data_IF_558553585568
#
_entry.id   IF_558553585568
#
_cell.length_a   1.000
_cell.length_b   1.000
_cell.length_c   1.000
_cell.angle_alpha   90.00
_cell.angle_beta   90.00
_cell.angle_gamma   90.00
#
_symmetry.space_group_name_H-M   'P 1'
#
loop_
_entity.id
_entity.type
_entity.pdbx_description
1 polymer ?
#
# COMPACT_ATOMS: atom_id res chain seq x y z
N UNK A 1 6.34 18.56 -12.89
CA UNK A 1 7.18 17.97 -11.65
C UNK A 1 6.06 16.85 -10.71
N UNK A 2 6.96 15.78 -10.38
CA UNK A 2 6.06 14.51 -9.83
C UNK A 2 6.47 14.68 -8.27
N UNK A 3 4.84 14.43 -7.20
CA UNK A 3 5.07 14.12 -5.88
C UNK A 3 4.48 13.15 -5.08
N UNK A 4 5.27 12.42 -4.95
CA UNK A 4 3.98 11.11 -4.18
C UNK A 4 4.77 11.73 -2.52
N UNK A 5 2.79 11.70 -2.45
CA UNK A 5 2.99 12.04 -0.45
C UNK A 5 1.78 11.03 -0.11
N UNK A 6 2.98 10.27 0.89
CA UNK A 6 1.83 8.91 1.66
C UNK A 6 1.23 9.46 2.64
N UNK A 7 -0.32 8.85 2.69
CA UNK A 7 -0.85 9.09 3.64
C UNK A 7 -1.05 8.18 4.91
N UNK A 8 -0.67 6.80 4.74
CA UNK A 8 -0.97 5.61 5.44
C UNK A 8 0.62 5.03 5.22
N UNK A 9 0.88 3.97 6.22
CA UNK A 9 2.33 3.56 5.38
C UNK A 9 2.35 1.81 6.29
N UNK A 10 1.30 1.56 7.16
CA UNK A 10 1.20 0.66 7.74
C UNK A 10 0.51 -0.25 7.42
N UNK A 11 -0.51 -1.79 8.34
CA UNK A 11 -0.46 -2.85 7.66
C UNK A 11 -2.30 -2.47 7.65
N UNK A 12 -2.96 -3.38 7.34
CA UNK A 12 -4.31 -3.53 7.53
C UNK A 12 -5.00 -3.26 8.52
N UNK A 13 -4.52 -3.50 9.85
CA UNK A 13 -4.92 -3.15 11.29
C UNK A 13 -4.50 -1.71 11.50
N UNK A 14 -3.47 -0.71 10.87
CA UNK A 14 -2.76 0.37 10.99
C UNK A 14 -2.07 0.52 12.70
N UNK A 15 -1.46 1.19 12.54
CA UNK A 15 -0.51 1.18 13.64
C UNK A 15 -0.75 2.56 15.00
N UNK A 16 -0.80 2.29 16.42
CA UNK A 16 -0.88 0.90 16.99
C UNK A 16 -1.89 -0.18 16.98
N UNK A 17 -1.14 -1.54 17.24
CA UNK A 17 -2.15 -2.52 17.32
C UNK A 17 -2.73 -2.80 19.01
N UNK A 18 -4.10 -2.36 18.65
CA UNK A 18 -4.86 -2.13 19.72
C UNK A 18 -4.83 -3.26 20.91
N UNK A 19 -4.83 -4.34 20.47
CA UNK A 19 -4.65 -5.45 21.52
C UNK A 19 -3.25 -5.85 22.11
N UNK A 20 -2.33 -4.98 21.41
CA UNK A 20 -1.13 -5.27 21.88
C UNK A 20 -0.79 -3.72 22.86
N UNK A 21 -1.04 -2.68 22.48
CA UNK A 21 -1.24 -1.21 23.31
C UNK A 21 -2.17 -1.57 24.57
N UNK A 22 -2.99 -2.62 24.53
CA UNK A 22 -3.94 -2.05 25.74
C UNK A 22 -3.50 -3.50 26.49
N UNK A 23 -2.59 -4.51 25.88
CA UNK A 23 -1.67 -5.58 26.95
C UNK A 23 -1.50 -5.32 28.48
N UNK A 24 -2.80 -6.38 29.32
CA UNK A 24 -2.39 -6.63 30.88
C UNK A 24 -0.63 -6.31 31.02
N UNK A 25 -0.61 -5.62 32.57
CA UNK A 25 0.44 -5.38 32.74
C UNK A 25 1.04 -7.12 33.28
N UNK A 26 0.25 -8.22 33.32
CA UNK A 26 0.46 -9.57 34.07
C UNK A 26 0.30 -10.62 32.70
N UNK A 27 0.12 -10.12 32.03
CA UNK A 27 0.19 -10.81 30.75
C UNK A 27 1.45 -11.37 30.35
N UNK A 28 1.39 -12.78 29.48
CA UNK A 28 2.84 -13.25 29.39
C UNK A 28 4.01 -12.74 28.50
N UNK A 29 3.22 -11.79 28.05
CA UNK A 29 4.39 -11.02 27.09
C UNK A 29 4.30 -9.79 27.11
N UNK A 30 5.23 -9.03 26.94
CA UNK A 30 5.03 -7.65 27.08
C UNK A 30 4.65 -6.98 25.83
N UNK A 31 4.54 -5.69 26.36
CA UNK A 31 3.80 -4.58 24.48
C UNK A 31 4.88 -4.39 23.97
N UNK A 32 5.02 -4.33 22.51
CA UNK A 32 5.75 -4.44 21.59
C UNK A 32 6.23 -2.89 21.49
N UNK A 33 7.33 -2.50 21.16
CA UNK A 33 8.53 -0.78 21.11
C UNK A 33 7.51 -0.55 20.23
N UNK A 34 7.03 -1.04 18.65
CA UNK A 34 6.42 -0.22 18.00
C UNK A 34 4.74 0.45 18.28
N UNK A 35 4.19 -0.45 18.89
CA UNK A 35 3.21 -0.02 19.68
C UNK A 35 3.11 1.28 20.85
N UNK A 36 4.28 0.69 21.67
CA UNK A 36 4.53 1.99 22.72
C UNK A 36 4.70 3.13 22.31
N UNK A 37 5.56 3.03 21.44
CA UNK A 37 6.12 4.47 20.60
C UNK A 37 5.33 5.25 19.82
N UNK A 38 3.98 4.54 19.66
CA UNK A 38 3.18 5.22 19.05
C UNK A 38 2.54 6.49 20.12
N UNK A 39 2.96 6.29 21.36
CA UNK A 39 1.99 7.02 22.41
C UNK A 39 3.02 8.19 22.93
N UNK A 40 4.61 8.09 22.48
CA UNK A 40 5.48 9.31 23.04
C UNK A 40 5.72 9.77 21.70
N UNK A 41 5.78 11.17 22.49
CA UNK A 41 6.41 12.16 21.34
C UNK A 41 7.53 12.33 21.77
N UNK A 42 8.31 11.80 20.95
CA UNK A 42 9.96 12.15 20.86
C UNK A 42 10.28 13.35 20.36
N UNK A 43 11.69 13.89 20.64
CA UNK A 43 12.29 15.31 19.92
C UNK A 43 12.38 14.75 18.44
N UNK A 44 13.12 13.75 18.74
CA UNK A 44 13.23 13.28 16.82
C UNK A 44 12.15 13.11 16.27
N UNK A 45 11.17 12.49 17.09
CA UNK A 45 9.59 12.47 16.34
C UNK A 45 8.87 13.72 15.83
N UNK A 46 9.32 14.41 16.25
CA UNK A 46 9.07 16.44 16.42
C UNK A 46 9.46 16.59 15.25
N UNK A 47 10.81 16.47 15.41
CA UNK A 47 12.29 16.93 14.01
C UNK A 47 12.12 16.12 12.76
N UNK A 48 11.33 14.82 12.82
CA UNK A 48 10.64 13.91 11.86
C UNK A 48 9.23 14.27 11.56
N UNK A 49 8.86 15.18 11.72
CA UNK A 49 7.32 15.71 11.34
C UNK A 49 6.28 14.77 11.79
N UNK A 50 6.20 13.93 13.12
CA UNK A 50 5.14 13.37 13.56
C UNK A 50 5.91 11.90 13.95
N UNK A 51 4.98 11.19 14.88
CA UNK A 51 5.82 9.86 14.93
C UNK A 51 5.42 8.84 14.37
N UNK A 52 6.89 8.51 14.18
CA UNK A 52 6.87 7.45 12.68
C UNK A 52 6.62 5.94 12.74
N UNK A 53 5.94 5.44 13.69
CA UNK A 53 5.40 4.52 13.61
C UNK A 53 4.17 4.28 14.09
N UNK A 54 3.45 5.45 14.47
CA UNK A 54 1.97 5.80 14.26
C UNK A 54 1.51 5.70 12.90
N UNK A 55 0.63 4.44 12.27
CA UNK A 55 0.74 4.00 11.16
C UNK A 55 -0.64 3.95 10.30
N UNK A 56 -1.30 4.40 9.46
CA UNK A 56 -2.41 4.36 8.79
C UNK A 56 -2.58 3.35 8.09
N UNK A 57 -3.62 2.66 7.17
CA UNK A 57 -3.88 1.90 6.12
C UNK A 57 -2.61 2.39 4.60
N UNK A 58 -2.46 1.59 4.01
CA UNK A 58 -1.08 1.88 2.58
C UNK A 58 -2.10 2.85 1.59
N UNK A 59 -1.48 4.05 1.51
CA UNK A 59 -2.55 5.22 0.90
C UNK A 59 -1.30 6.10 0.58
N UNK A 60 -1.65 6.72 -1.17
CA UNK A 60 -0.61 8.10 -1.27
C UNK A 60 -1.71 8.65 -1.97
N UNK A 61 -1.19 10.33 -2.26
CA UNK A 61 -1.19 11.01 -3.45
C UNK A 61 -0.15 11.23 -4.49
N UNK A 62 -0.64 10.73 -5.11
CA UNK A 62 0.61 11.42 -6.31
C UNK A 62 -0.03 12.53 -7.05
N UNK A 63 0.61 13.26 -6.90
CA UNK A 63 0.29 14.83 -7.21
C UNK A 63 1.43 15.12 -8.11
N UNK A 64 0.68 15.88 -9.34
CA UNK A 64 1.79 16.36 -10.86
C UNK A 64 1.42 18.00 -10.81
N UNK A 65 2.38 18.44 -10.95
CA UNK A 65 2.11 19.92 -11.15
C UNK A 65 2.86 20.19 -12.62
N UNK A 66 2.10 20.78 -13.46
CA UNK A 66 2.26 21.30 -14.63
C UNK A 66 2.85 22.50 -14.62
N UNK A 67 3.01 22.89 -16.42
CA UNK A 67 3.87 23.78 -16.93
C UNK A 67 2.84 24.92 -16.42
N UNK A 68 1.56 24.88 -16.76
CA UNK A 68 0.87 26.11 -16.18
C UNK A 68 0.64 26.62 -14.88
N UNK A 69 1.32 25.64 -14.06
CA UNK A 69 1.07 25.71 -12.48
C UNK A 69 -0.05 24.92 -11.91
N UNK A 70 -1.04 24.52 -12.79
CA UNK A 70 -1.89 23.86 -12.44
C UNK A 70 -1.49 22.03 -11.61
N UNK A 71 -2.78 21.80 -10.54
CA UNK A 71 -2.25 19.97 -10.21
C UNK A 71 -3.03 19.32 -10.32
N UNK A 72 -2.56 17.82 -10.30
CA UNK A 72 -3.19 16.97 -10.87
C UNK A 72 -2.96 16.01 -9.53
N UNK A 73 -3.75 15.10 -8.65
CA UNK A 73 -3.93 14.81 -7.28
C UNK A 73 -5.07 13.53 -7.52
N UNK A 74 -4.23 12.05 -7.63
CA UNK A 74 -4.70 11.05 -7.85
C UNK A 74 -4.57 10.41 -6.47
N UNK A 75 -5.38 9.70 -5.67
CA UNK A 75 -5.21 8.97 -4.81
C UNK A 75 -4.70 7.84 -5.20
N UNK A 76 -4.03 6.99 -4.90
CA UNK A 76 -4.08 5.41 -4.30
C UNK A 76 -4.61 4.58 -3.03
N UNK A 77 -5.23 3.96 -3.22
CA UNK A 77 -6.41 2.99 -2.16
C UNK A 77 -6.91 4.12 -1.27
N UNK A 78 -8.04 3.94 -0.40
CA UNK A 78 -9.16 4.44 0.39
C UNK A 78 -9.18 3.53 1.77
N UNK A 79 -8.23 3.58 2.19
CA UNK A 79 -8.24 2.90 3.75
C UNK A 79 -9.27 2.90 4.58
N UNK A 80 -9.25 1.88 5.99
CA UNK A 80 -10.26 2.37 7.05
C UNK A 80 -9.93 3.72 8.00
N UNK A 81 -8.27 3.96 7.63
CA UNK A 81 -8.31 5.00 8.36
C UNK A 81 -7.66 6.22 7.55
N UNK A 82 -8.75 6.40 6.54
CA UNK A 82 -8.21 7.41 5.62
C UNK A 82 -8.88 8.96 5.85
N UNK A 83 -9.93 9.15 6.54
CA UNK A 83 -10.40 10.00 6.98
C UNK A 83 -9.53 10.85 8.40
N UNK A 84 -9.14 9.56 8.83
CA UNK A 84 -8.01 10.35 9.95
C UNK A 84 -6.57 10.79 9.45
N UNK A 85 -6.37 10.40 8.49
CA UNK A 85 -5.02 10.75 7.77
C UNK A 85 -5.29 11.79 6.76
N UNK A 86 -6.13 11.99 6.53
CA UNK A 86 -7.05 13.01 5.28
C UNK A 86 -6.69 14.10 6.33
N UNK A 87 -7.32 14.25 7.34
CA UNK A 87 -7.73 15.18 8.78
C UNK A 87 -6.47 15.81 8.74
N UNK A 88 -5.07 14.87 9.02
CA UNK A 88 -3.84 15.10 9.62
C UNK A 88 -3.18 15.69 7.72
N UNK A 89 -3.01 15.37 6.88
CA UNK A 89 -1.76 15.15 5.77
C UNK A 89 -2.44 16.46 5.30
N UNK A 90 -3.86 16.37 4.58
CA UNK A 90 -4.14 17.11 3.44
C UNK A 90 -4.03 19.03 3.63
N UNK A 91 -4.30 19.26 5.62
CA UNK A 91 -3.97 20.34 5.53
C UNK A 91 -2.37 20.99 5.72
N UNK A 92 -1.88 20.08 5.93
CA UNK A 92 0.02 19.98 5.85
C UNK A 92 0.82 20.29 4.85
N UNK A 93 -0.05 19.14 3.25
CA UNK A 93 0.57 19.17 2.24
C UNK A 93 -0.04 20.31 1.21
N UNK A 94 -1.39 20.98 1.75
CA UNK A 94 -1.92 21.74 1.12
C UNK A 94 -3.06 21.11 -0.29
N UNK A 95 -3.01 19.75 0.01
CA UNK A 95 -4.15 19.39 -0.57
C UNK A 95 -5.92 19.30 -0.35
N UNK A 96 -6.31 19.25 -1.09
CA UNK A 96 -7.97 20.16 -1.04
C UNK A 96 -9.17 19.26 -2.14
N UNK A 97 -8.75 19.34 -3.04
CA UNK A 97 -9.38 18.40 -4.09
C UNK A 97 -8.45 16.76 -4.52
N UNK A 98 -9.22 16.35 -4.88
CA UNK A 98 -8.71 14.51 -5.33
C UNK A 98 -9.24 14.52 -6.91
N UNK A 99 -8.45 14.75 -7.73
CA UNK A 99 -9.05 14.42 -9.39
C UNK A 99 -9.57 13.04 -9.45
N UNK A 100 -8.63 11.95 -9.02
CA UNK A 100 -9.08 10.75 -9.27
C UNK A 100 -8.82 9.67 -8.16
N UNK A 101 -9.36 8.51 -7.92
CA UNK A 101 -8.82 7.63 -7.12
C UNK A 101 -8.86 6.38 -7.71
N UNK A 102 -7.48 5.66 -7.50
CA UNK A 102 -7.00 4.31 -7.87
C UNK A 102 -7.40 3.27 -6.66
N UNK A 103 -8.49 2.07 -7.26
CA UNK A 103 -8.10 1.33 -5.59
C UNK A 103 -7.14 0.23 -6.24
N UNK A 104 -5.90 -0.72 -6.00
CA UNK A 104 -5.25 -1.52 -6.11
C UNK A 104 -5.88 -3.12 -5.59
N UNK A 105 -6.89 -3.40 -4.89
CA UNK A 105 -7.46 -4.14 -4.76
C UNK A 105 -9.14 -4.44 -3.96
N UNK A 106 -9.67 -5.24 -3.63
CA UNK A 106 -11.10 -5.33 -3.12
C UNK A 106 -11.39 -5.66 -2.05
N UNK A 107 -9.95 -5.58 -1.15
CA UNK A 107 -10.18 -6.21 0.25
C UNK A 107 -10.84 -5.39 0.77
N UNK A 108 -12.13 -5.61 1.35
CA UNK A 108 -13.03 -5.29 2.41
C UNK A 108 -13.44 -6.72 3.66
N UNK A 109 -13.06 -6.11 4.56
CA UNK A 109 -14.04 -7.13 5.73
C UNK A 109 -14.74 -8.45 4.96
N UNK A 110 -14.35 -9.50 5.07
CA UNK A 110 -15.63 -10.66 4.38
C UNK A 110 -14.75 -11.81 3.51
N UNK A 111 -13.90 -12.20 3.33
CA UNK A 111 -13.31 -13.44 2.92
C UNK A 111 -13.74 -14.67 4.40
N UNK A 112 -14.63 -14.97 4.59
CA UNK A 112 -15.23 -15.81 5.58
C UNK A 112 -15.03 -17.06 5.05
N UNK A 113 -14.55 -18.10 4.68
CA UNK A 113 -14.56 -19.39 5.03
C UNK A 113 -14.16 -20.02 5.81
N UNK A 114 -15.81 -20.43 6.12
CA UNK A 114 -15.56 -21.13 7.61
C UNK A 114 -14.89 -22.49 7.11
N UNK A 115 -13.64 -22.32 7.90
CA UNK A 115 -13.10 -24.34 7.92
C UNK A 115 -12.50 -24.25 9.43
N UNK A 116 -12.90 -24.87 10.01
CA UNK A 116 -13.31 -25.48 11.49
C UNK A 116 -11.76 -25.72 11.96
N UNK A 117 -12.09 -24.89 13.32
CA UNK A 117 -11.06 -25.27 14.33
C UNK A 117 -9.06 -24.57 13.61
N UNK A 118 -9.05 -23.84 13.92
CA UNK A 118 -7.27 -23.22 14.40
C UNK A 118 -6.42 -22.62 13.56
N UNK A 119 -6.92 -21.91 12.42
CA UNK A 119 -6.59 -20.77 11.52
C UNK A 119 -7.47 -19.78 11.60
N UNK A 120 -7.92 -18.53 12.41
CA UNK A 120 -8.75 -17.50 12.55
C UNK A 120 -7.98 -16.45 12.50
N UNK A 121 -7.27 -15.77 11.42
CA UNK A 121 -6.82 -14.42 11.42
C UNK A 121 -7.09 -14.08 9.97
N UNK A 122 -7.95 -14.41 9.36
CA UNK A 122 -8.33 -14.10 7.62
C UNK A 122 -7.51 -12.57 7.76
N UNK A 123 -6.44 -12.04 7.54
CA UNK A 123 -6.03 -10.65 7.60
C UNK A 123 -6.75 -9.72 6.77
N UNK A 124 -7.78 -8.72 7.39
CA UNK A 124 -8.59 -7.78 6.80
C UNK A 124 -7.96 -6.40 6.32
N UNK A 125 -7.12 -6.71 5.24
CA UNK A 125 -7.09 -5.49 4.43
C UNK A 125 -7.73 -4.38 4.13
N UNK A 126 -7.93 -3.32 4.03
CA UNK A 126 -8.52 -2.38 3.99
C UNK A 126 -8.83 -1.46 2.96
N UNK A 127 -8.25 -1.44 1.70
CA UNK A 127 -7.74 -1.01 0.45
C UNK A 127 -9.42 0.12 0.20
N UNK A 128 -10.46 -0.33 0.53
CA UNK A 128 -11.90 0.09 0.08
C UNK A 128 -12.86 0.55 1.35
N UNK A 129 -12.56 0.16 2.50
CA UNK A 129 -12.96 0.39 3.82
C UNK A 129 -13.00 1.89 4.10
N UNK A 130 -12.46 2.93 3.46
CA UNK A 130 -12.80 4.33 3.82
C UNK A 130 -13.53 5.30 2.56
N UNK A 131 -14.00 4.30 1.05
CA UNK A 131 -14.67 4.76 0.69
C UNK A 131 -16.42 5.49 0.95
N UNK A 132 -16.45 5.48 1.67
CA UNK A 132 -18.03 6.01 2.16
C UNK A 132 -17.14 7.71 2.89
N UNK A 133 -16.39 7.62 3.50
CA UNK A 133 -15.37 8.68 4.12
C UNK A 133 -14.99 10.17 2.57
N UNK A 134 -14.82 9.21 1.38
CA UNK A 134 -14.89 10.42 0.15
C UNK A 134 -16.55 11.18 0.32
N UNK A 135 -17.18 10.84 0.62
CA UNK A 135 -18.65 11.50 0.17
C UNK A 135 -18.34 12.97 0.95
N UNK A 136 -17.81 13.26 1.99
CA UNK A 136 -17.03 14.53 2.49
C UNK A 136 -16.22 15.15 1.55
N UNK A 137 -15.86 14.92 0.11
CA UNK A 137 -15.22 15.60 -0.72
C UNK A 137 -16.93 15.77 -2.12
N UNK A 138 -17.76 15.16 -2.08
CA UNK A 138 -18.90 15.52 -2.78
C UNK A 138 -20.13 15.81 -2.42
N UNK A 139 -20.57 15.83 -1.35
CA UNK A 139 -21.65 16.09 -0.25
C UNK A 139 -22.61 16.99 -0.58
N UNK A 140 -23.78 16.84 -1.10
CA UNK A 140 -24.44 17.89 -1.39
C UNK A 140 -25.02 18.60 -0.32
N UNK A 141 -24.87 20.61 -0.24
CA UNK A 141 -25.81 21.12 -0.25
C UNK A 141 -26.49 21.21 1.08
N UNK A 142 -25.99 21.51 2.39
CA UNK A 142 -27.14 21.46 3.43
C UNK A 142 -27.25 23.12 3.74
N UNK A 143 -27.95 23.91 2.68
CA UNK A 143 -28.32 24.85 3.32
C UNK A 143 -26.86 26.18 3.09
N UNK A 144 -27.21 26.82 2.64
CA UNK A 144 -26.53 28.43 2.44
C UNK A 144 -25.04 28.58 3.37
N UNK A 145 -24.26 28.18 2.23
CA UNK A 145 -22.16 27.75 2.62
C UNK A 145 -21.72 26.65 2.29
N UNK A 146 -20.94 27.00 1.06
CA UNK A 146 -20.70 26.01 0.47
C UNK A 146 -19.18 25.42 0.64
N UNK A 147 -19.36 24.31 1.23
CA UNK A 147 -18.21 23.36 1.89
C UNK A 147 -17.74 22.57 0.99
N UNK A 148 -18.95 21.78 0.08
CA UNK A 148 -18.92 20.99 -1.14
C UNK A 148 -16.82 21.26 -2.03
N UNK A 149 -16.51 19.97 -2.13
CA UNK A 149 -15.04 20.97 -2.44
C UNK A 149 -15.11 20.61 -4.06
N UNK A 150 -15.94 19.09 -4.69
CA UNK A 150 -16.11 18.91 -6.12
C UNK A 150 -17.81 18.31 -6.54
N UNK A 151 -17.79 18.31 -7.53
CA UNK A 151 -19.63 17.99 -7.82
C UNK A 151 -19.35 16.23 -7.73
N UNK A 152 -18.10 15.55 -8.06
CA UNK A 152 -17.70 13.81 -8.45
C UNK A 152 -16.91 13.68 -8.18
N UNK A 153 -16.71 12.62 -7.50
CA UNK A 153 -15.21 11.77 -7.85
C UNK A 153 -14.94 10.93 -8.74
N UNK A 154 -14.24 10.68 -9.42
CA UNK A 154 -13.29 9.39 -10.51
C UNK A 154 -12.80 8.18 -9.52
N UNK A 155 -13.43 7.37 -9.52
CA UNK A 155 -13.14 5.81 -9.09
C UNK A 155 -12.35 4.95 -10.22
N UNK A 156 -11.33 4.54 -10.39
CA UNK A 156 -10.92 3.81 -10.91
C UNK A 156 -10.39 2.38 -10.14
N UNK A 157 -10.51 1.17 -10.52
CA UNK A 157 -10.74 0.10 -10.51
C UNK A 157 -10.79 -1.49 -11.46
N UNK A 158 -10.37 -2.26 -11.01
CA UNK A 158 -10.94 -3.77 -12.01
C UNK A 158 -11.79 -3.87 -11.93
N UNK A 159 -12.61 -4.54 -12.87
CA UNK A 159 -13.91 -4.91 -12.66
C UNK A 159 -14.25 -6.08 -11.85
N UNK A 160 -13.11 -7.15 -10.99
CA UNK A 160 -13.76 -7.79 -9.60
C UNK A 160 -13.77 -7.05 -8.87
N UNK A 161 -13.06 -5.96 -8.62
CA UNK A 161 -13.20 -4.89 -7.93
C UNK A 161 -14.14 -4.13 -7.32
N UNK A 162 -14.46 -3.63 -8.55
CA UNK A 162 -16.21 -2.56 -9.15
C UNK A 162 -17.33 -3.91 -8.99
N UNK A 163 -17.04 -5.26 -8.93
CA UNK A 163 -18.65 -6.33 -8.34
C UNK A 163 -18.27 -6.10 -6.98
N UNK A 164 -17.44 -6.42 -5.99
CA UNK A 164 -17.05 -6.86 -4.66
C UNK A 164 -17.80 -5.05 -4.12
N UNK A 165 -17.64 -3.75 -4.26
CA UNK A 165 -17.78 -2.53 -4.75
C UNK A 165 -19.37 -2.62 -4.49
N UNK A 166 -20.16 -3.31 -5.80
CA UNK A 166 -21.54 -2.73 -6.04
C UNK A 166 -21.72 -4.27 -4.77
N UNK A 167 -21.69 -5.00 -4.80
CA UNK A 167 -22.19 -6.01 -3.59
C UNK A 167 -22.20 -5.54 -2.50
N UNK A 168 -21.06 -4.87 -1.59
CA UNK A 168 -20.53 -4.29 0.07
C UNK A 168 -21.13 -3.00 0.11
N UNK A 169 -20.88 -1.61 -0.55
CA UNK A 169 -21.35 -0.68 -0.71
C UNK A 169 -21.74 -0.36 -2.12
N UNK A 170 -23.44 -1.10 -1.92
CA UNK A 170 -24.30 -0.77 -3.39
C UNK A 170 -24.64 0.84 -3.27
N UNK A 171 -24.78 1.66 -2.24
CA UNK A 171 -25.41 2.94 -2.28
C UNK A 171 -24.18 3.70 -2.83
N UNK A 172 -22.75 3.70 -3.08
CA UNK A 172 -21.72 4.55 -3.58
C UNK A 172 -21.90 4.06 -5.18
N UNK A 173 -22.18 2.87 -5.73
CA UNK A 173 -22.31 2.61 -7.24
C UNK A 173 -23.67 3.30 -7.72
N UNK A 174 -24.60 3.06 -7.28
CA UNK A 174 -25.94 3.65 -7.73
C UNK A 174 -26.87 4.58 -6.91
N UNK A 175 -27.39 5.73 -7.17
CA UNK A 175 -28.80 6.43 -6.36
C UNK A 175 -29.51 5.62 -6.22
N UNK A 176 -30.07 4.38 -7.39
CA UNK A 176 -30.98 3.76 -7.70
C UNK A 176 -31.75 2.87 -6.49
N UNK A 177 -30.15 2.72 -5.98
CA UNK A 177 -30.07 1.90 -4.61
C UNK A 177 -30.40 2.24 -3.24
N UNK A 178 -30.89 3.52 -3.77
CA UNK A 178 -31.21 4.32 -1.78
C UNK A 178 -31.99 5.12 -2.28
N UNK A 179 -33.20 4.69 -2.78
CA UNK A 179 -34.32 5.41 -2.58
C UNK A 179 -34.47 5.94 -1.29
N UNK A 180 -34.45 7.00 -0.72
CA UNK A 180 -34.93 8.17 0.39
C UNK A 180 -33.86 8.58 1.15
N UNK A 181 -32.30 8.42 0.99
CA UNK A 181 -31.56 9.04 1.39
C UNK A 181 -30.80 9.99 0.75
N UNK A 182 -30.48 11.42 2.01
CA UNK A 182 -30.05 12.67 1.12
C UNK A 182 -28.58 12.79 1.66
N UNK A 183 -27.97 12.03 1.58
CA UNK A 183 -26.71 12.75 1.39
C UNK A 183 -25.64 11.05 0.21
N UNK A 184 -25.89 10.70 -0.62
CA UNK A 184 -24.59 9.65 -0.81
C UNK A 184 -24.06 10.42 -1.78
N UNK A 185 -22.47 10.05 -1.82
CA UNK A 185 -21.52 10.18 -2.49
C UNK A 185 -21.40 10.37 -3.65
N UNK A 186 -21.38 11.16 -4.60
CA UNK A 186 -21.20 11.12 -5.86
C UNK A 186 -20.21 10.38 -6.68
N UNK A 187 -19.92 9.23 -6.91
CA UNK A 187 -18.90 8.44 -7.48
C UNK A 187 -19.43 7.60 -8.76
N UNK A 188 -18.07 8.60 -9.89
CA UNK A 188 -18.18 7.54 -11.02
C UNK A 188 -17.42 6.55 -10.99
N UNK A 189 -17.76 5.30 -11.48
CA UNK A 189 -16.33 4.53 -11.49
C UNK A 189 -16.15 4.03 -13.16
N UNK A 190 -14.88 3.60 -13.11
CA UNK A 190 -14.31 3.33 -14.08
C UNK A 190 -13.66 1.99 -14.14
N UNK A 191 -13.67 1.18 -15.17
CA UNK A 191 -12.97 -0.06 -15.11
C UNK A 191 -11.15 0.02 -16.16
N UNK A 192 -10.11 -0.15 -15.12
CA UNK A 192 -8.92 -0.18 -15.29
C UNK A 192 -8.88 -2.06 -15.84
N UNK A 193 -7.62 -1.77 -16.75
CA UNK A 193 -7.02 -3.19 -17.00
C UNK A 193 -5.62 -3.23 -16.59
N UNK A 194 -5.34 -4.87 -15.96
CA UNK A 194 -3.81 -4.95 -15.97
C UNK A 194 -2.86 -4.94 -16.96
N UNK A 195 -1.80 -4.21 -17.12
CA UNK A 195 -0.56 -4.50 -18.64
C UNK A 195 -1.36 -3.38 -19.19
N UNK A 196 -2.09 -2.70 -19.59
CA UNK A 196 -2.56 -1.79 -20.30
C UNK A 196 -2.58 -0.09 -19.59
N UNK A 197 -1.59 0.56 -20.29
CA UNK A 197 -1.20 2.00 -19.69
C UNK A 197 -3.18 2.72 -19.97
N UNK A 198 -2.71 3.52 -18.69
CA UNK A 198 -4.09 4.43 -18.70
C UNK A 198 -3.56 5.72 -18.31
N UNK A 199 -4.08 6.64 -18.80
CA UNK A 199 -4.55 8.44 -17.99
C UNK A 199 -5.08 8.81 -17.63
N UNK A 200 -4.62 8.94 -16.40
CA UNK A 200 -5.66 9.67 -15.21
C UNK A 200 -5.24 10.82 -14.41
N UNK A 201 -6.03 11.87 -14.64
CA UNK A 201 -6.07 13.08 -14.61
C UNK A 201 -5.08 13.48 -15.13
N UNK A 202 -4.38 12.80 -16.38
CA UNK A 202 -3.34 13.45 -16.90
C UNK A 202 -2.12 12.64 -16.64
N UNK A 203 -2.33 12.20 -15.59
CA UNK A 203 -0.88 10.99 -15.34
C UNK A 203 -0.93 9.67 -16.17
N UNK A 204 -0.26 9.58 -16.43
CA UNK A 204 0.41 8.13 -16.73
C UNK A 204 -0.05 6.78 -16.00
N UNK A 205 -0.55 6.21 -15.72
CA UNK A 205 -0.78 5.32 -14.98
C UNK A 205 -0.36 3.77 -15.14
N UNK A 206 0.43 2.69 -15.22
CA UNK A 206 -0.08 1.55 -15.43
C UNK A 206 0.34 0.67 -14.79
N UNK A 207 -1.10 -0.39 -14.41
CA UNK A 207 -1.79 -1.39 -13.26
C UNK A 207 -0.82 -2.73 -13.59
N UNK A 208 -0.04 -3.15 -12.86
CA UNK A 208 0.76 -4.33 -12.83
C UNK A 208 0.22 -5.43 -11.79
N UNK A 209 0.03 -6.35 -12.36
CA UNK A 209 -0.51 -8.00 -11.42
C UNK A 209 0.60 -8.51 -10.25
N UNK A 210 0.19 -8.02 -8.93
CA UNK A 210 1.35 -8.51 -8.52
C UNK A 210 0.38 -9.66 -7.19
N UNK A 211 1.05 -10.95 -7.06
CA UNK A 211 0.26 -12.24 -6.22
C UNK A 211 0.23 -11.25 -4.42
N UNK A 212 -0.92 -11.52 -3.93
CA UNK A 212 -1.06 -11.42 -2.28
C UNK A 212 -1.74 -12.54 -1.69
N UNK A 213 -0.56 -13.66 -1.92
CA UNK A 213 -0.78 -15.09 -1.02
C UNK A 213 -2.48 -15.54 -1.40
N UNK A 214 -3.00 -16.30 -1.43
CA UNK A 214 -3.74 -17.09 -1.77
C UNK A 214 -5.63 -17.04 -1.17
N UNK A 215 -6.27 -17.20 -1.82
CA UNK A 215 -8.04 -17.09 -1.96
C UNK A 215 -8.43 -18.61 -1.55
N UNK A 216 -8.96 -18.61 -1.12
CA UNK A 216 -9.98 -20.11 -1.18
C UNK A 216 -11.33 -19.68 -2.16
N UNK A 217 -11.54 -20.50 -3.28
CA UNK A 217 -12.55 -20.40 -3.69
C UNK A 217 -13.70 -21.58 -3.72
N UNK A 218 -14.94 -21.82 -3.92
CA UNK A 218 -15.94 -22.66 -3.71
C UNK A 218 -15.70 -23.25 -5.42
N UNK A 219 -15.81 -24.75 -5.27
CA UNK A 219 -16.39 -25.15 -6.86
C UNK A 219 -17.46 -24.73 -7.45
N UNK A 220 -18.22 -24.11 -6.51
CA UNK A 220 -19.62 -23.71 -6.67
C UNK A 220 -19.88 -22.24 -7.33
N UNK A 221 -19.00 -21.54 -6.68
CA UNK A 221 -18.88 -20.05 -7.25
C UNK A 221 -18.42 -19.96 -9.07
N UNK A 222 -17.80 -20.88 -9.33
CA UNK A 222 -17.96 -21.05 -10.97
C UNK A 222 -18.53 -21.40 -11.86
N UNK A 223 -19.79 -21.88 -11.12
CA UNK A 223 -20.76 -22.51 -11.68
C UNK A 223 -21.99 -21.70 -11.49
N UNK A 224 -22.27 -20.77 -10.58
CA UNK A 224 -23.27 -19.83 -10.27
C UNK A 224 -24.36 -20.70 -9.30
N UNK A 225 -24.06 -21.77 -8.45
CA UNK A 225 -25.13 -22.45 -8.11
C UNK A 225 -24.57 -22.60 -6.81
N UNK A 226 -25.61 -21.94 -5.65
CA UNK A 226 -25.29 -22.09 -4.09
C UNK A 226 -25.30 -23.33 -3.33
N UNK A 227 -24.50 -24.16 -3.30
CA UNK A 227 -23.97 -25.49 -2.93
C UNK A 227 -22.80 -25.39 -1.81
N UNK A 228 -22.86 -25.15 -1.11
CA UNK A 228 -22.05 -24.79 0.20
C UNK A 228 -21.63 -26.38 0.76
N UNK A 229 -21.28 -27.50 -0.28
CA UNK A 229 -21.09 -28.78 -0.14
C UNK A 229 -20.36 -29.16 -1.79
N UNK A 230 -19.71 -28.74 -1.76
CA UNK A 230 -18.01 -28.61 -2.85
C UNK A 230 -16.66 -28.48 -2.76
N UNK A 231 -16.15 -29.28 -3.38
CA UNK A 231 -14.33 -29.14 -3.10
C UNK A 231 -13.88 -27.56 -2.84
N UNK A 232 -12.98 -27.31 -2.06
CA UNK A 232 -12.75 -25.92 -2.32
C UNK A 232 -11.23 -26.07 -2.66
N UNK A 233 -10.82 -24.86 -3.52
CA UNK A 233 -9.42 -24.81 -4.19
C UNK A 233 -8.68 -23.16 -4.12
N UNK A 234 -7.46 -23.38 -3.40
CA UNK A 234 -6.81 -22.51 -3.41
C UNK A 234 -6.37 -21.68 -4.68
N UNK A 235 -6.42 -20.70 -4.91
CA UNK A 235 -5.95 -20.00 -5.77
C UNK A 235 -5.49 -18.59 -5.80
N UNK A 236 -4.07 -18.02 -6.12
CA UNK A 236 -3.50 -16.93 -5.99
C UNK A 236 -3.94 -16.04 -6.26
N UNK A 237 -4.49 -14.97 -5.25
CA UNK A 237 -4.82 -13.87 -4.86
C UNK A 237 -3.96 -12.64 -5.65
N UNK A 238 -4.79 -11.96 -6.94
CA UNK A 238 -3.95 -10.82 -7.87
C UNK A 238 -4.28 -9.61 -7.20
N UNK A 239 -3.63 -8.84 -6.88
CA UNK A 239 -3.33 -7.61 -6.51
C UNK A 239 -2.96 -6.58 -7.91
N UNK A 240 -3.24 -5.12 -7.52
CA UNK A 240 -2.62 -4.56 -8.79
C UNK A 240 -1.24 -3.65 -7.36
N UNK A 241 -0.24 -3.34 -8.30
CA UNK A 241 0.76 -2.58 -8.01
C UNK A 241 0.32 -1.69 -9.31
N UNK A 242 0.87 0.14 -9.07
CA UNK A 242 1.46 1.06 -9.98
C UNK A 242 2.32 1.34 -10.64
N UNK A 243 2.33 1.29 -11.97
CA UNK A 243 3.77 1.97 -12.04
C UNK A 243 3.06 3.18 -12.82
N UNK A 244 3.77 4.34 -12.02
CA UNK A 244 3.63 5.65 -12.46
C UNK A 244 4.69 6.65 -13.65
N UNK A 245 3.78 7.02 -14.38
CA UNK A 245 4.64 8.14 -15.37
C UNK A 245 6.11 7.80 -15.87
N UNK A 246 5.93 6.25 -16.01
CA UNK A 246 7.25 5.74 -16.51
C UNK A 246 8.45 5.55 -15.74
N UNK A 247 8.18 5.82 -14.52
CA UNK A 247 9.47 5.59 -13.35
C UNK A 247 9.25 5.67 -12.17
N UNK A 248 7.89 5.86 -11.29
CA UNK A 248 7.71 5.51 -9.96
C UNK A 248 6.90 4.29 -9.57
N UNK A 249 7.29 3.15 -8.81
CA UNK A 249 6.50 1.98 -8.63
C UNK A 249 5.99 2.41 -7.49
N UNK A 250 4.29 1.99 -7.07
CA UNK A 250 3.93 1.72 -6.19
C UNK A 250 3.52 0.41 -6.16
N UNK A 251 4.08 -0.27 -5.15
CA UNK A 251 3.72 -1.97 -4.86
C UNK A 251 3.67 -2.13 -3.02
N UNK A 252 2.28 -2.22 -3.31
CA UNK A 252 1.46 -2.78 -1.84
C UNK A 252 1.12 -3.49 -2.11
N UNK A 253 0.79 -4.93 -0.93
CA UNK A 253 0.07 -5.87 -0.55
C UNK A 253 0.69 -7.06 -1.69
N UNK A 254 1.75 -7.51 -1.52
CA UNK A 254 2.79 -8.24 -3.10
C UNK A 254 3.25 -9.51 -2.20
N UNK A 255 3.49 -10.54 -2.16
CA UNK A 255 3.98 -12.05 -1.68
C UNK A 255 4.79 -12.38 -2.72
N UNK A 256 4.33 -12.16 -4.27
CA UNK A 256 5.32 -12.49 -5.22
C UNK A 256 5.21 -11.69 -6.47
N UNK A 257 5.80 -11.52 -7.03
CA UNK A 257 5.88 -10.62 -8.49
C UNK A 257 5.84 -11.64 -9.78
N UNK A 258 5.22 -11.44 -10.48
CA UNK A 258 4.88 -12.60 -11.68
C UNK A 258 5.90 -12.24 -12.35
N UNK A 259 6.31 -13.09 -13.03
CA UNK A 259 7.41 -13.04 -14.39
C UNK A 259 7.52 -11.72 -15.47
N UNK A 260 5.89 -11.83 -16.05
CA UNK A 260 5.51 -10.49 -17.18
C UNK A 260 5.44 -9.77 -15.79
N UNK A 261 4.98 -8.98 -15.10
CA UNK A 261 5.28 -7.76 -14.62
C UNK A 261 6.99 -7.73 -14.04
N UNK A 262 7.65 -8.54 -13.81
CA UNK A 262 8.99 -8.30 -14.13
C UNK A 262 9.84 -7.89 -14.85
N UNK A 263 9.15 -8.30 -16.27
CA UNK A 263 9.70 -8.06 -17.42
C UNK A 263 9.42 -6.90 -17.63
N UNK A 264 8.19 -6.21 -17.32
CA UNK A 264 7.43 -4.64 -17.85
C UNK A 264 8.50 -3.78 -17.05
N UNK A 265 8.44 -4.38 -15.60
CA UNK A 265 9.36 -3.62 -15.07
C UNK A 265 11.08 -3.25 -15.54
N UNK A 266 11.67 -4.45 -15.93
CA UNK A 266 13.07 -4.14 -16.15
C UNK A 266 12.95 -3.42 -17.71
N UNK A 267 11.98 -3.77 -18.66
CA UNK A 267 12.25 -3.32 -20.16
C UNK A 267 11.09 -2.70 -20.65
N UNK A 268 10.16 -2.73 -19.68
CA UNK A 268 8.83 -1.38 -20.03
C UNK A 268 8.37 -2.26 -20.89
N UNK A 269 6.81 -1.28 -21.25
CA UNK A 269 5.64 -2.36 -22.21
C UNK A 269 5.85 -3.03 -23.42
N UNK A 270 7.19 -2.30 -24.33
CA UNK A 270 7.36 -2.54 -25.44
C UNK A 270 8.39 -3.54 -25.46
N UNK A 271 8.35 -4.88 -26.06
CA UNK A 271 9.09 -5.78 -25.82
C UNK A 271 10.59 -5.76 -26.76
N UNK A 272 10.33 -5.00 -27.51
CA UNK A 272 10.70 -4.99 -29.10
C UNK A 272 11.95 -4.02 -29.38
N UNK A 273 12.01 -3.22 -28.23
CA UNK A 273 13.05 -1.63 -28.10
C UNK A 273 13.85 -2.86 -27.27
N UNK A 274 15.42 -3.09 -27.38
CA UNK A 274 16.37 -3.47 -26.56
C UNK A 274 17.08 -2.43 -25.98
N UNK A 275 16.03 -1.98 -24.94
CA UNK A 275 16.95 -1.13 -24.04
C UNK A 275 17.44 -1.30 -23.11
N UNK A 276 18.62 -0.68 -22.30
CA UNK A 276 19.16 -1.15 -21.22
C UNK A 276 17.61 -1.14 -19.95
N UNK A 277 18.48 -2.09 -19.29
CA UNK A 277 17.51 -2.34 -17.49
C UNK A 277 17.21 -1.39 -17.61
N UNK A 278 15.86 -0.88 -17.75
CA UNK A 278 15.20 0.33 -17.19
C UNK A 278 15.76 0.33 -15.26
N UNK A 279 15.96 1.30 -15.01
CA UNK A 279 16.27 1.78 -13.58
C UNK A 279 15.07 3.12 -13.18
N UNK A 280 14.30 2.66 -12.14
CA UNK A 280 13.10 3.29 -11.46
C UNK A 280 14.04 4.74 -11.09
N UNK A 281 13.87 5.52 -10.43
CA UNK A 281 14.01 6.74 -9.43
C UNK A 281 13.22 6.49 -8.15
N UNK A 282 12.01 5.73 -8.60
CA UNK A 282 11.20 5.77 -7.00
C UNK A 282 10.77 4.78 -6.83
N UNK A 283 10.58 3.49 -5.62
CA UNK A 283 9.76 2.33 -5.57
C UNK A 283 9.38 2.22 -4.34
N UNK A 284 7.78 2.02 -3.76
CA UNK A 284 7.82 1.97 -2.88
C UNK A 284 7.07 0.55 -2.82
N UNK A 285 7.72 -0.33 -1.94
CA UNK A 285 7.38 -1.71 -2.06
C UNK A 285 7.04 -2.34 -0.54
N UNK A 286 5.86 -3.71 -0.45
CA UNK A 286 5.58 -4.18 0.63
C UNK A 286 6.58 -4.79 1.55
N UNK A 287 6.26 -4.04 2.65
CA UNK A 287 7.28 -5.06 3.60
C UNK A 287 6.07 -5.29 5.32
N UNK A 288 5.92 -6.22 4.94
CA UNK A 288 5.05 -6.55 6.37
C UNK A 288 5.55 -7.04 7.43
N UNK A 289 6.68 -8.14 7.08
CA UNK A 289 6.85 -9.20 8.60
C UNK A 289 8.31 -9.35 8.57
N UNK A 290 9.04 -10.28 9.93
CA UNK A 290 10.14 -10.17 9.45
C UNK A 290 10.63 -11.49 8.83
N UNK A 291 9.62 -12.93 8.98
CA UNK A 291 9.50 -14.15 8.40
C UNK A 291 8.61 -14.08 7.69
N UNK A 292 8.89 -15.16 6.53
CA UNK A 292 8.17 -15.63 5.34
C UNK A 292 6.58 -15.82 5.75
N UNK A 293 5.87 -14.70 5.34
CA UNK A 293 4.45 -14.83 5.51
C UNK A 293 3.09 -15.08 4.01
N UNK A 294 2.34 -16.24 3.96
CA UNK A 294 2.18 -16.30 2.64
C UNK A 294 1.29 -15.31 1.68
N UNK A 295 0.96 -14.04 2.41
CA UNK A 295 0.56 -12.85 1.46
C UNK A 295 1.44 -11.60 1.20
N UNK A 296 2.58 -11.62 1.85
CA UNK A 296 3.54 -10.48 2.03
C UNK A 296 5.03 -10.72 2.39
N UNK A 297 5.92 -9.18 1.60
CA UNK A 297 7.12 -9.56 1.50
C UNK A 297 7.52 -9.71 3.20
N UNK A 298 8.42 -10.76 3.25
CA UNK A 298 8.98 -10.64 4.37
C UNK A 298 10.09 -9.47 4.34
N UNK A 299 11.07 -9.30 5.58
CA UNK A 299 12.36 -8.88 5.18
C UNK A 299 13.56 -9.18 4.32
N UNK A 300 13.84 -10.79 4.25
CA UNK A 300 14.41 -11.33 2.93
C UNK A 300 13.66 -10.96 1.91
N UNK A 301 12.66 -11.29 1.53
CA UNK A 301 12.12 -11.51 0.19
C UNK A 301 12.40 -9.78 -0.08
N UNK A 302 11.87 -8.82 0.39
CA UNK A 302 11.92 -7.24 -0.09
C UNK A 302 13.51 -7.12 -0.13
N UNK A 303 14.03 -7.64 0.56
CA UNK A 303 15.51 -6.94 0.02
C UNK A 303 15.96 -7.78 -1.24
N UNK A 304 15.66 -9.18 -1.36
CA UNK A 304 15.83 -9.87 -2.62
C UNK A 304 15.00 -8.75 -3.93
N UNK A 305 13.97 -8.15 -3.82
CA UNK A 305 13.45 -7.50 -4.30
C UNK A 305 13.46 -6.08 -4.73
N UNK A 306 14.87 -5.52 -3.53
CA UNK A 306 15.49 -3.89 -3.76
C UNK A 306 16.33 -4.43 -4.60
N UNK A 307 17.08 -5.33 -4.46
CA UNK A 307 18.16 -5.76 -5.59
C UNK A 307 17.91 -5.90 -6.77
N UNK A 308 17.15 -6.82 -6.79
CA UNK A 308 16.33 -7.02 -8.50
C UNK A 308 16.48 -5.69 -8.87
N UNK A 309 15.35 -4.88 -7.94
CA UNK A 309 14.85 -3.73 -9.15
C UNK A 309 15.30 -3.05 -9.30
N UNK A 310 16.93 -2.81 -8.43
CA UNK A 310 17.84 -1.66 -8.45
C UNK A 310 17.39 -0.38 -8.33
N UNK A 311 16.26 0.37 -7.89
CA UNK A 311 15.82 1.42 -7.96
C UNK A 311 16.73 2.94 -7.55
N UNK A 312 16.88 3.81 -7.68
CA UNK A 312 17.49 4.47 -7.20
C UNK A 312 17.10 5.23 -5.89
N UNK A 313 15.83 5.00 -5.50
CA UNK A 313 15.24 5.16 -3.98
C UNK A 313 13.83 4.36 -4.29
N UNK A 314 14.18 3.41 -2.53
CA UNK A 314 13.26 2.40 -2.50
C UNK A 314 12.67 2.82 -1.18
N UNK A 315 11.37 2.74 -0.71
CA UNK A 315 10.94 2.64 0.08
C UNK A 315 10.23 1.57 0.74
N UNK A 316 10.45 1.17 1.79
CA UNK A 316 9.22 0.24 2.81
C UNK A 316 7.98 0.79 2.81
N UNK A 317 6.93 0.21 2.48
CA UNK A 317 5.69 0.22 2.67
C UNK A 317 4.96 -0.62 3.46
N UNK A 318 3.59 -0.70 4.31
CA UNK A 318 2.87 -1.65 4.82
C UNK A 318 3.57 -2.78 6.21
N UNK A 319 4.39 -1.75 7.04
CA UNK A 319 5.04 -2.37 8.10
C UNK A 319 4.20 -2.71 9.18
N UNK A 320 3.61 -3.98 9.98
CA UNK A 320 3.43 -4.41 10.77
C UNK A 320 4.30 -3.83 12.44
N UNK A 321 3.53 -4.52 13.26
CA UNK A 321 4.03 -3.73 15.01
C UNK A 321 5.52 -4.61 15.18
N UNK A 322 5.93 -5.32 14.02
CA UNK A 322 6.64 -6.45 14.52
C UNK A 322 8.12 -5.39 13.83
N UNK A 323 8.05 -4.75 13.00
CA UNK A 323 8.93 -3.50 12.31
C UNK A 323 8.27 -2.50 12.52
N UNK A 324 9.97 -1.94 13.69
CA UNK A 324 9.78 -0.45 14.03
C UNK A 324 10.84 0.53 12.88
N UNK A 325 10.19 1.71 12.54
CA UNK A 325 10.96 2.32 12.05
C UNK A 325 12.23 2.54 12.43
N UNK A 326 12.94 2.89 13.42
CA UNK A 326 14.34 2.81 13.34
C UNK A 326 15.27 1.68 13.26
N UNK A 327 14.13 0.30 12.66
CA UNK A 327 14.70 -0.94 12.79
C UNK A 327 15.28 -1.22 11.51
N UNK A 328 14.06 -0.69 10.40
CA UNK A 328 14.37 -0.71 9.05
C UNK A 328 15.13 0.07 8.78
N UNK A 329 15.08 1.48 9.38
CA UNK A 329 16.10 2.60 9.09
C UNK A 329 17.44 2.04 9.21
N UNK A 330 18.26 1.40 10.61
CA UNK A 330 19.11 0.48 10.95
C UNK A 330 19.65 -0.18 9.86
N UNK A 331 18.60 -1.06 9.38
CA UNK A 331 18.56 -2.26 8.18
C UNK A 331 19.14 -1.61 6.87
N UNK A 332 18.36 -0.28 6.67
CA UNK A 332 19.32 0.39 5.55
C UNK A 332 20.67 0.76 5.36
N UNK A 333 20.45 1.48 6.72
CA UNK A 333 22.07 2.05 6.96
C UNK A 333 23.49 1.09 6.73
N UNK A 334 22.91 -0.17 7.72
CA UNK A 334 23.80 -1.44 7.77
C UNK A 334 24.60 -1.85 5.95
N UNK A 335 23.14 -2.52 5.54
CA UNK A 335 23.24 -2.36 3.85
C UNK A 335 24.62 -1.10 3.57
N UNK A 336 24.59 0.15 3.77
CA UNK A 336 24.67 1.27 3.52
C UNK A 336 26.57 1.11 3.66
N UNK A 337 26.94 0.36 4.96
CA UNK A 337 27.69 0.56 5.99
C UNK A 337 28.51 1.48 6.52
N UNK A 338 27.02 2.64 6.75
CA UNK A 338 26.79 3.62 7.18
C UNK A 338 26.48 3.56 8.80
N UNK A 339 25.64 2.69 9.45
CA UNK A 339 25.33 2.23 10.62
C UNK A 339 26.07 2.63 11.59
N UNK A 340 25.82 3.30 12.74
CA UNK A 340 26.31 3.08 14.32
C UNK A 340 25.38 2.16 15.06
N UNK A 341 26.20 1.54 16.56
CA UNK A 341 25.50 0.39 17.11
C UNK A 341 24.16 1.34 17.85
N UNK A 342 23.47 0.77 18.25
CA UNK A 342 22.20 0.93 19.06
C UNK A 342 21.27 0.38 19.82
N UNK A 343 20.20 0.79 19.99
CA UNK A 343 19.26 -0.02 20.62
C UNK A 343 18.03 -1.12 19.12
N UNK A 344 18.78 -1.07 18.06
CA UNK A 344 18.40 -2.11 16.94
C UNK A 344 19.09 -3.00 16.96
N UNK A 345 20.39 -3.11 16.94
CA UNK A 345 20.86 -4.12 17.01
C UNK A 345 20.68 -5.25 17.88
N UNK A 346 19.71 -5.88 17.88
CA UNK A 346 18.66 -6.80 18.66
C UNK A 346 17.87 -7.42 17.75
N UNK A 347 17.14 -6.44 16.62
CA UNK A 347 16.43 -6.74 15.62
C UNK A 347 17.31 -7.41 14.51
N UNK A 348 18.49 -6.41 14.21
CA UNK A 348 19.33 -7.05 13.30
C UNK A 348 19.92 -8.39 13.50
N UNK A 349 20.67 -8.32 14.62
CA UNK A 349 20.97 -10.46 15.48
C UNK A 349 19.69 -10.80 14.72
N UNK A 350 18.32 -10.28 15.31
CA UNK A 350 17.55 -11.41 14.75
C UNK A 350 16.98 -11.90 13.21
N UNK A 351 17.45 -10.35 12.45
CA UNK A 351 17.29 -10.64 10.94
C UNK A 351 18.07 -11.38 10.53
N UNK A 352 18.84 -11.32 11.01
CA UNK A 352 20.87 -11.61 10.50
C UNK A 352 20.82 -13.10 10.86
N UNK A 353 20.34 -13.15 12.16
CA UNK A 353 20.83 -15.08 12.92
C UNK A 353 19.35 -16.02 12.03
N UNK A 354 18.11 -15.42 12.11
CA UNK A 354 17.11 -15.78 11.78
C UNK A 354 17.73 -16.51 10.47
N UNK A 355 18.04 -15.78 9.32
CA UNK A 355 18.35 -16.65 8.28
C UNK A 355 19.82 -17.72 7.85
N UNK A 356 20.51 -17.94 9.39
CA UNK A 356 21.58 -19.00 9.18
C UNK A 356 20.76 -20.52 9.48
N UNK A 357 19.33 -20.56 10.04
CA UNK A 357 18.89 -21.57 10.36
C UNK A 357 18.11 -22.20 9.47
N UNK A 358 17.84 -21.40 8.25
CA UNK A 358 17.37 -21.87 6.39
C UNK A 358 18.75 -22.73 5.42
N UNK A 359 18.79 -24.19 5.60
CA UNK A 359 19.47 -24.83 4.70
C UNK A 359 19.14 -24.12 3.34
N UNK A 360 20.57 -24.00 2.59
CA UNK A 360 20.89 -23.48 1.43
C UNK A 360 20.16 -22.02 1.19
N UNK A 361 20.32 -21.07 2.34
CA UNK A 361 20.01 -19.72 1.82
C UNK A 361 21.74 -18.61 1.66
N UNK A 362 21.84 -18.32 0.31
CA UNK A 362 22.95 -17.09 0.42
C UNK A 362 23.08 -16.01 1.79
N UNK A 363 23.67 -16.64 2.46
CA UNK A 363 24.36 -16.03 4.04
C UNK A 363 24.11 -14.22 3.23
N UNK A 364 23.64 -13.69 4.55
CA UNK A 364 23.27 -12.11 4.45
C UNK A 364 24.68 -11.55 4.27
N UNK A 365 25.74 -11.73 4.22
CA UNK A 365 27.11 -11.37 3.59
C UNK A 365 27.05 -11.06 2.49
N UNK A 366 26.45 -11.97 1.13
CA UNK A 366 26.55 -12.02 -0.21
C UNK A 366 25.24 -10.48 -0.52
N UNK A 367 23.41 -10.69 0.32
CA UNK A 367 23.04 -9.80 -0.42
C UNK A 367 23.28 -8.31 -0.25
N UNK A 368 23.89 -8.25 1.48
CA UNK A 368 24.35 -6.57 2.27
C UNK A 368 25.35 -6.10 1.12
N UNK A 369 25.80 -6.24 0.54
CA UNK A 369 27.31 -5.84 -0.63
C UNK A 369 26.02 -5.49 -2.10
N UNK A 370 24.99 -5.99 -2.70
CA UNK A 370 24.00 -5.57 -3.98
C UNK A 370 23.25 -5.00 -3.62
N UNK A 371 22.50 -5.06 -2.06
CA UNK A 371 21.19 -4.22 -2.06
C UNK A 371 21.54 -2.64 -2.21
N UNK A 372 20.95 -2.46 -3.37
CA UNK A 372 20.45 -0.87 -3.37
C UNK A 372 20.22 0.39 -1.77
N UNK A 373 20.33 1.45 -2.07
CA UNK A 373 19.62 2.51 -0.75
C UNK A 373 17.74 2.14 -0.50
N UNK A 374 17.89 1.36 0.91
CA UNK A 374 15.86 2.07 1.03
C UNK A 374 16.13 2.56 2.44
N UNK A 375 14.65 3.26 2.53
CA UNK A 375 14.24 3.15 4.01
C UNK A 375 12.73 3.10 4.28
N UNK A 376 12.52 2.68 5.43
CA UNK A 376 11.40 2.80 6.19
C UNK A 376 10.49 3.96 5.71
N UNK A 377 9.11 3.78 4.83
CA UNK A 377 8.45 5.56 5.15
C UNK A 377 8.00 5.70 6.39
N UNK A 378 7.05 6.41 6.33
CA UNK A 378 5.86 6.96 7.18
C UNK A 378 4.90 7.88 6.76
N UNK A 379 4.07 8.03 7.51
CA UNK A 379 2.99 8.79 7.03
C UNK A 379 3.26 10.24 7.25
N UNK A 380 2.68 10.83 6.25
CA UNK A 380 2.88 12.50 5.72
C UNK A 380 4.24 12.88 4.99
N UNK A 381 5.06 11.49 4.76
CA UNK A 381 5.85 11.28 3.89
C UNK A 381 5.81 12.17 3.00
N UNK A 382 6.32 13.19 1.91
CA UNK A 382 6.27 13.36 0.44
C UNK A 382 7.99 13.23 -0.08
N UNK A 383 7.29 12.48 -1.34
CA UNK A 383 8.78 12.58 -1.93
C UNK A 383 8.80 13.02 -3.87
N UNK A 384 9.87 14.05 -3.97
CA UNK A 384 9.85 14.88 -5.28
C UNK A 384 10.67 13.91 -6.18
N UNK A 385 10.34 14.07 -7.74
CA UNK A 385 10.76 13.17 -8.99
C UNK A 385 10.66 13.95 -9.42
N UNK A 386 11.72 14.78 -9.98
CA UNK A 386 12.20 15.78 -11.33
C UNK A 386 12.34 14.85 -12.49
N UNK A 387 11.35 15.57 -13.08
CA UNK A 387 11.34 14.76 -14.59
C UNK A 387 12.49 15.51 -15.62
N UNK A 388 13.50 14.61 -15.43
CA UNK A 388 14.52 14.21 -16.39
C UNK A 388 14.01 15.14 -17.79
N UNK A 389 14.44 15.92 -18.01
CA UNK A 389 14.16 16.67 -19.44
C UNK A 389 15.16 15.76 -20.19
N UNK A 390 14.02 14.81 -20.93
CA UNK A 390 14.25 13.81 -22.37
C UNK A 390 15.42 14.74 -23.20
N UNK A 391 16.49 15.50 -23.10
CA UNK A 391 17.83 16.52 -24.00
C UNK A 391 17.31 15.36 -25.57
N UNK A 392 16.67 15.43 -26.27
CA UNK A 392 16.39 15.34 -27.37
C UNK A 392 18.03 15.21 -28.27
#
# INVERSE_FOLDING_TARGET
MLELIVLGSGPSGGLPQLGCLTRPSDAPYERCRCCESTREETADDIAAGGRKNQRGNTSCVVRKTWDDGTQSCVMIDCGKTFARDACEWFPKHGLRRIDAVILSHDHADGMSIHVSLHIQFTLVRAAILGLDDLRMFTRPKLKEGNDAIQDHLDVYCEAKTLAVIKERFPYLVSFDAVRGFTSVADMVFHVIEPGRQHVIAGIKILPLEVQHGFSVVSASDSLGVDLNVGPTRTEPYMTLAFLIEDDILWMTDASIIPRKTWDILHHGLDKEIKHPRRRLSLAFIDLSEIYPLRAHLSVRTFLEVVEKLFAVRTYAIGMNHTLCHGEIEALGEEVQGIRQKGREDAFLDQVLRGEEKIEDAPVWSSLKQKVPWFRPCYDGMAVRVEEQQQSE
#
